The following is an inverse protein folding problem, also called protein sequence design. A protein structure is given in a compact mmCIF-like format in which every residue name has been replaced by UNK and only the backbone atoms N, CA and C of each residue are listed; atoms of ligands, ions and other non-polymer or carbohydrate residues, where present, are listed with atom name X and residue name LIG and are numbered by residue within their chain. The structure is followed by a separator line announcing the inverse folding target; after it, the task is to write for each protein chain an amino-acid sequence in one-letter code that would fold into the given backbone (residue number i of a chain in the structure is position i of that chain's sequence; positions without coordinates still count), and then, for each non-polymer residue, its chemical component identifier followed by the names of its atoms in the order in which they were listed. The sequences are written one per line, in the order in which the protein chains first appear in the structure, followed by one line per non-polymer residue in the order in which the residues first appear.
data_IF_995413148279
#
_entry.id   IF_995413148279
#
_cell.length_a   1.000
_cell.length_b   1.000
_cell.length_c   1.000
_cell.angle_alpha   90.00
_cell.angle_beta   90.00
_cell.angle_gamma   90.00
#
_symmetry.space_group_name_H-M   'P 1'
#
loop_
_entity.id
_entity.type
_entity.pdbx_description
1 polymer ?
#
# COMPACT_ATOMS: atom_id res chain seq x y z
N UNK A 1 7.93 -52.96 15.41
CA UNK A 1 7.18 -52.37 14.30
C UNK A 1 5.85 -50.77 15.02
N UNK A 2 6.61 -49.90 14.86
CA UNK A 2 5.58 -49.13 15.00
C UNK A 2 5.46 -47.47 14.13
N UNK A 3 4.53 -47.83 13.10
CA UNK A 3 5.08 -46.41 12.45
C UNK A 3 4.44 -45.12 12.86
N UNK A 4 5.56 -44.29 13.44
CA UNK A 4 4.95 -43.04 13.76
C UNK A 4 4.65 -42.17 12.46
N UNK A 5 2.66 -42.04 12.50
CA UNK A 5 2.66 -40.78 11.31
C UNK A 5 2.56 -39.43 12.10
N UNK A 6 3.62 -38.70 11.66
CA UNK A 6 3.55 -37.07 11.61
C UNK A 6 2.53 -36.80 10.78
N UNK A 7 1.49 -36.38 11.21
CA UNK A 7 0.45 -35.31 11.31
C UNK A 7 0.74 -34.14 11.13
N UNK A 8 1.29 -33.29 10.04
CA UNK A 8 1.75 -31.51 10.22
C UNK A 8 0.21 -31.15 10.44
N UNK A 9 -0.44 -30.96 11.30
CA UNK A 9 -1.23 -30.23 11.31
C UNK A 9 -1.07 -28.75 10.95
N UNK A 10 -1.76 -28.53 9.61
CA UNK A 10 -2.13 -27.50 8.48
C UNK A 10 -2.42 -26.15 9.35
N UNK A 11 -1.58 -25.04 9.54
CA UNK A 11 -2.21 -24.12 10.11
C UNK A 11 -3.26 -23.70 8.59
N UNK A 12 -4.74 -23.22 9.32
CA UNK A 12 -5.40 -22.72 8.54
C UNK A 12 -5.11 -21.34 7.69
N UNK A 13 -4.82 -21.31 6.22
CA UNK A 13 -4.47 -20.72 6.13
C UNK A 13 -5.82 -19.53 5.67
N UNK A 14 -5.96 -18.41 6.33
CA UNK A 14 -6.58 -17.35 6.12
C UNK A 14 -7.55 -17.15 4.46
N UNK A 15 -8.66 -17.48 4.55
CA UNK A 15 -9.26 -17.40 2.96
C UNK A 15 -9.36 -16.00 2.28
N UNK A 16 -8.73 -15.83 0.71
CA UNK A 16 -9.24 -14.42 0.26
C UNK A 16 -10.50 -13.46 0.89
N UNK A 17 -11.73 -14.17 1.29
CA UNK A 17 -13.06 -13.87 1.10
C UNK A 17 -12.64 -13.44 2.54
N UNK A 18 -11.75 -13.71 3.58
CA UNK A 18 -11.96 -13.20 4.56
C UNK A 18 -10.76 -11.79 4.96
N UNK A 19 -9.82 -11.84 3.92
CA UNK A 19 -9.05 -10.84 3.50
C UNK A 19 -10.30 -9.66 3.05
N UNK A 20 -10.96 -9.68 2.03
CA UNK A 20 -11.14 -8.69 1.43
C UNK A 20 -12.57 -7.99 2.27
N UNK A 21 -13.10 -9.15 2.95
CA UNK A 21 -14.04 -8.70 4.17
C UNK A 21 -13.74 -7.76 5.14
N UNK A 22 -11.85 -8.45 5.36
CA UNK A 22 -11.47 -7.62 6.64
C UNK A 22 -10.79 -6.38 6.23
N UNK A 23 -10.60 -6.02 4.70
CA UNK A 23 -10.54 -5.16 4.05
C UNK A 23 -11.97 -4.00 4.13
N UNK A 24 -13.24 -4.82 3.75
CA UNK A 24 -14.10 -3.77 4.30
C UNK A 24 -14.62 -3.06 4.95
N UNK A 25 -13.92 -4.13 6.27
CA UNK A 25 -14.50 -4.06 8.02
C UNK A 25 -13.82 -3.27 8.23
N UNK A 26 -12.17 -2.79 7.73
CA UNK A 26 -11.22 -1.57 8.18
C UNK A 26 -11.79 -0.60 7.80
N UNK A 27 -12.53 -0.55 6.71
CA UNK A 27 -12.74 0.70 6.10
C UNK A 27 -14.43 1.10 6.20
N UNK A 28 -14.93 0.52 7.28
CA UNK A 28 -16.18 0.17 7.36
C UNK A 28 -16.40 1.27 9.01
N UNK A 29 -15.25 0.56 10.06
CA UNK A 29 -15.47 1.30 11.64
C UNK A 29 -15.02 2.15 11.55
N UNK A 30 -16.06 3.42 11.26
CA UNK A 30 -16.18 4.78 12.04
C UNK A 30 -18.02 4.71 11.80
N UNK A 31 -18.48 4.70 12.61
CA UNK A 31 -20.07 5.21 12.42
C UNK A 31 -20.17 6.64 13.15
N UNK A 32 -19.67 7.23 12.94
CA UNK A 32 -20.06 9.00 12.57
C UNK A 32 -20.45 9.47 11.15
N UNK A 33 -21.86 9.32 10.79
CA UNK A 33 -22.49 9.69 9.63
C UNK A 33 -22.15 11.04 9.16
N UNK A 34 -20.84 11.35 9.17
CA UNK A 34 -20.49 12.35 8.33
C UNK A 34 -20.75 12.73 7.05
N UNK A 35 -22.13 13.26 6.61
CA UNK A 35 -22.36 13.38 5.52
C UNK A 35 -21.04 13.55 4.23
N UNK A 36 -21.05 12.79 3.72
CA UNK A 36 -19.38 13.36 2.05
C UNK A 36 -19.75 14.80 1.62
N UNK A 37 -19.23 15.61 1.86
CA UNK A 37 -18.94 17.11 1.49
C UNK A 37 -19.28 17.05 -0.17
N UNK A 38 -20.41 17.61 -0.80
CA UNK A 38 -20.28 17.92 -2.43
C UNK A 38 -18.64 18.31 -2.66
N UNK A 39 -18.03 17.52 -4.17
CA UNK A 39 -16.63 18.07 -4.19
C UNK A 39 -16.81 19.73 -5.02
N UNK A 40 -17.74 20.27 -5.49
CA UNK A 40 -18.52 21.70 -5.45
C UNK A 40 -18.13 22.36 -3.78
N UNK A 41 -18.79 21.83 -2.75
CA UNK A 41 -18.55 22.51 -1.60
C UNK A 41 -17.06 22.38 -0.89
N UNK A 42 -16.27 21.43 -1.42
CA UNK A 42 -14.61 21.01 -0.58
C UNK A 42 -14.24 21.80 -1.40
N UNK A 43 -13.93 22.17 -2.94
CA UNK A 43 -13.31 23.11 -3.58
C UNK A 43 -13.16 24.36 -3.06
N UNK A 44 -14.94 24.58 -3.02
CA UNK A 44 -14.77 26.17 -2.50
C UNK A 44 -14.36 26.68 -1.45
N UNK A 45 -14.48 25.81 -0.15
CA UNK A 45 -13.68 26.00 0.84
C UNK A 45 -12.13 25.99 1.03
N UNK A 46 -11.27 25.00 0.31
CA UNK A 46 -10.23 24.97 -0.03
C UNK A 46 -9.64 26.14 -0.60
N UNK A 47 -10.09 26.76 -1.95
CA UNK A 47 -9.69 27.63 -2.34
C UNK A 47 -10.23 28.90 -2.16
N UNK A 48 -10.58 29.24 -0.88
CA UNK A 48 -11.32 30.05 -0.06
C UNK A 48 -9.85 30.14 1.27
N UNK A 49 -9.35 28.66 1.34
CA UNK A 49 -8.62 28.58 2.37
C UNK A 49 -6.95 28.99 1.75
N UNK A 50 -7.25 28.68 0.25
CA UNK A 50 -6.07 29.04 -0.21
C UNK A 50 -5.50 30.57 -0.17
N UNK A 51 -6.99 31.34 -1.00
CA UNK A 51 -6.92 32.79 -0.79
C UNK A 51 -6.50 32.77 0.13
N UNK A 52 -6.67 32.58 1.53
CA UNK A 52 -6.65 33.72 3.13
C UNK A 52 -5.34 33.35 3.18
N UNK A 53 -4.44 32.45 2.66
CA UNK A 53 -2.89 32.26 3.52
C UNK A 53 -2.18 33.29 2.12
N UNK A 54 -2.76 33.43 0.88
CA UNK A 54 -1.93 34.11 -0.10
C UNK A 54 -1.19 33.27 -0.96
N UNK A 55 -1.77 32.15 -1.13
CA UNK A 55 -1.41 31.11 -2.51
C UNK A 55 -2.12 31.53 -3.48
N UNK A 56 -1.33 30.48 -4.84
CA UNK A 56 -2.60 30.51 -5.74
C UNK A 56 -3.89 29.26 -5.98
N UNK A 57 -4.53 29.50 -6.06
CA UNK A 57 -5.26 29.14 -6.21
C UNK A 57 -6.18 28.18 -8.11
N UNK A 58 -5.00 28.86 -8.49
CA UNK A 58 -4.82 28.15 -9.84
C UNK A 58 -3.65 26.80 -9.71
N UNK A 59 -2.70 26.39 -8.67
CA UNK A 59 -2.15 25.36 -8.84
C UNK A 59 -2.72 24.74 -8.30
N UNK A 60 -3.36 23.44 -8.73
CA UNK A 60 -4.28 22.13 -8.45
C UNK A 60 -3.70 20.94 -7.12
N UNK A 61 -2.65 21.39 -7.48
CA UNK A 61 -1.50 20.57 -6.11
C UNK A 61 -2.09 21.48 -5.01
N UNK A 62 -1.91 22.46 -4.86
CA UNK A 62 -1.62 23.79 -3.32
C UNK A 62 -3.42 23.18 -3.26
N UNK A 63 -3.89 23.38 -4.29
CA UNK A 63 -6.01 23.57 -3.27
C UNK A 63 -5.97 21.72 -3.34
N UNK A 64 -5.43 21.10 -3.91
CA UNK A 64 -5.69 19.74 -3.48
C UNK A 64 -4.93 18.72 -1.87
N UNK A 65 -4.10 20.00 -1.85
CA UNK A 65 -3.03 19.32 -0.55
C UNK A 65 -3.87 20.02 1.02
N UNK A 66 -5.21 20.82 0.83
CA UNK A 66 -5.92 21.29 1.71
C UNK A 66 -7.27 20.46 1.92
N UNK A 67 -7.83 19.68 0.72
CA UNK A 67 -8.80 19.02 0.76
C UNK A 67 -8.68 18.23 2.01
N UNK A 68 -9.72 17.81 3.28
CA UNK A 68 -10.30 16.76 4.25
C UNK A 68 -10.23 15.45 3.68
N UNK A 69 -9.76 14.83 4.28
CA UNK A 69 -10.23 13.12 4.05
C UNK A 69 -11.50 13.23 4.95
N UNK A 70 -12.46 12.25 3.96
CA UNK A 70 -13.56 12.57 4.46
C UNK A 70 -14.28 10.88 4.59
N UNK A 71 -12.90 10.18 4.68
CA UNK A 71 -13.25 8.60 5.05
C UNK A 71 -12.29 8.13 5.79
N UNK A 72 -12.40 6.88 6.59
CA UNK A 72 -11.36 6.01 7.28
C UNK A 72 -10.86 6.84 8.89
N UNK A 73 -9.36 6.30 9.01
CA UNK A 73 -9.06 6.32 10.54
C UNK A 73 -8.66 7.92 10.22
N UNK A 74 -8.03 8.67 9.67
CA UNK A 74 -7.88 10.44 9.54
C UNK A 74 -8.82 11.21 9.00
N UNK A 75 -10.08 10.86 8.80
CA UNK A 75 -11.23 11.96 8.53
C UNK A 75 -10.86 13.34 9.57
N UNK A 76 -11.19 14.15 8.37
CA UNK A 76 -11.15 15.73 8.91
C UNK A 76 -9.36 16.06 9.15
N UNK A 77 -8.05 15.07 8.53
CA UNK A 77 -6.91 15.18 7.94
C UNK A 77 -6.84 15.92 6.96
N UNK A 78 -5.68 16.46 5.91
CA UNK A 78 -5.78 17.17 5.42
C UNK A 78 -5.03 16.24 4.32
N UNK A 79 -5.38 16.36 2.54
CA UNK A 79 -4.20 15.30 2.05
C UNK A 79 -2.88 15.86 2.53
N UNK A 80 -2.05 16.65 2.76
CA UNK A 80 -0.79 17.00 2.92
C UNK A 80 -0.62 16.56 3.94
N UNK A 81 -1.30 16.56 5.30
CA UNK A 81 -0.20 16.00 6.77
C UNK A 81 -0.86 14.66 5.89
N UNK A 82 -1.59 13.65 5.92
CA UNK A 82 -1.57 12.04 5.61
C UNK A 82 -0.41 12.39 4.94
N UNK A 83 0.45 12.52 3.86
CA UNK A 83 1.42 12.45 3.29
C UNK A 83 2.58 12.57 3.85
N UNK A 84 2.75 13.33 5.30
CA UNK A 84 3.75 13.93 6.24
C UNK A 84 3.50 12.85 7.63
N UNK A 85 2.45 12.05 7.54
CA UNK A 85 2.09 11.72 8.40
C UNK A 85 2.50 9.96 8.63
N UNK A 86 1.68 9.49 7.30
CA UNK A 86 1.07 8.16 7.49
C UNK A 86 0.84 8.16 5.75
N UNK A 87 2.46 7.88 5.18
CA UNK A 87 2.67 7.89 3.92
C UNK A 87 2.20 6.42 3.67
N UNK A 88 2.28 5.30 4.44
CA UNK A 88 1.92 3.74 4.18
C UNK A 88 0.53 3.40 3.82
N UNK A 89 -0.31 4.63 5.02
CA UNK A 89 -1.53 3.94 4.95
C UNK A 89 -2.41 5.02 3.71
N UNK A 90 -1.49 6.08 3.39
CA UNK A 90 -2.06 6.82 1.84
C UNK A 90 -1.40 5.83 0.35
N UNK A 91 -0.80 5.43 0.65
CA UNK A 91 0.21 4.08 -0.25
C UNK A 91 -1.28 3.02 -0.32
N UNK A 92 -1.64 3.18 0.82
CA UNK A 92 -2.44 1.58 0.35
C UNK A 92 -3.85 2.02 0.38
N UNK A 93 -4.51 2.97 0.59
CA UNK A 93 -5.88 3.74 0.13
C UNK A 93 -5.48 3.98 -1.54
N UNK A 94 -4.80 4.28 -1.83
CA UNK A 94 -4.90 4.56 -3.44
C UNK A 94 -4.63 3.71 -4.18
N UNK A 95 -3.71 2.39 -3.53
CA UNK A 95 -3.82 1.10 -4.34
C UNK A 95 -5.03 0.52 -4.22
N UNK A 96 -6.67 0.56 -3.04
CA UNK A 96 -6.96 -0.31 -3.15
C UNK A 96 -7.80 0.61 -3.40
N UNK A 97 -8.07 1.94 -3.67
CA UNK A 97 -9.08 2.81 -4.78
C UNK A 97 -9.28 2.75 -6.35
N UNK A 98 -8.19 2.42 -7.00
CA UNK A 98 -7.71 2.12 -8.04
C UNK A 98 -8.50 1.00 -8.55
N UNK A 99 -8.70 -0.25 -7.66
CA UNK A 99 -9.49 -1.50 -7.74
C UNK A 99 -11.35 -0.84 -7.65
N UNK A 100 -11.28 -0.22 -6.33
CA UNK A 100 -12.65 0.22 -6.53
C UNK A 100 -13.43 1.16 -7.71
N UNK A 101 -12.66 1.82 -8.00
CA UNK A 101 -12.83 2.34 -9.35
C UNK A 101 -13.20 1.35 -10.77
N UNK A 102 -12.39 0.41 -10.89
CA UNK A 102 -11.86 -0.62 -11.99
C UNK A 102 -13.62 -0.95 -12.07
N UNK A 103 -13.94 -1.11 -10.46
CA UNK A 103 -15.37 -2.10 -10.55
C UNK A 103 -16.48 -1.13 -10.34
N UNK A 104 -16.56 -0.11 -9.70
CA UNK A 104 -18.10 0.19 -9.47
C UNK A 104 -18.53 1.42 -10.72
N UNK A 105 -17.49 2.53 -11.14
CA UNK A 105 -17.44 3.19 -12.03
C UNK A 105 -18.60 4.36 -11.36
N UNK A 106 -18.74 4.48 -9.82
CA UNK A 106 -19.69 5.40 -9.45
C UNK A 106 -19.11 6.71 -9.33
N UNK A 107 -20.00 7.82 -8.78
CA UNK A 107 -19.49 9.34 -8.85
C UNK A 107 -19.90 10.20 -7.60
N UNK A 108 -20.05 9.29 -6.64
CA UNK A 108 -20.67 10.01 -5.52
C UNK A 108 -19.23 10.90 -4.65
N UNK A 109 -19.60 11.65 -3.91
CA UNK A 109 -18.71 12.77 -3.17
C UNK A 109 -17.64 12.04 -2.72
N UNK A 110 -17.79 10.93 -1.59
CA UNK A 110 -16.75 10.12 -1.18
C UNK A 110 -15.41 9.36 -2.35
N UNK A 111 -16.43 8.86 -3.73
CA UNK A 111 -15.58 8.49 -4.97
C UNK A 111 -14.82 9.82 -4.91
N UNK A 112 -15.21 10.82 -5.35
CA UNK A 112 -14.41 11.90 -6.29
C UNK A 112 -13.74 12.66 -4.88
N UNK A 113 -13.81 12.75 -3.98
CA UNK A 113 -12.96 13.23 -2.63
C UNK A 113 -11.28 11.53 -2.32
N UNK A 114 -11.56 10.58 -2.55
CA UNK A 114 -10.77 9.72 -3.14
C UNK A 114 -10.02 9.84 -4.46
N UNK A 115 -10.59 10.41 -5.40
CA UNK A 115 -9.68 10.58 -6.41
C UNK A 115 -9.15 12.01 -6.41
N UNK A 116 -9.63 12.77 -6.06
CA UNK A 116 -8.64 14.04 -5.69
C UNK A 116 -7.13 13.16 -4.61
N UNK A 117 -7.55 12.46 -3.75
CA UNK A 117 -6.50 11.84 -3.21
C UNK A 117 -5.79 11.11 -4.52
N UNK A 118 -5.71 10.74 -5.56
CA UNK A 118 -4.98 9.86 -6.53
C UNK A 118 -4.02 10.91 -6.73
N UNK A 119 -5.26 12.50 -7.46
CA UNK A 119 -4.36 13.39 -7.93
C UNK A 119 -3.43 14.25 -7.25
N UNK A 120 -3.68 14.40 -6.20
CA UNK A 120 -2.97 15.24 -5.30
C UNK A 120 -1.43 14.64 -5.14
N UNK A 121 -0.88 13.38 -4.68
CA UNK A 121 0.57 12.56 -4.61
C UNK A 121 1.27 12.78 -6.25
N UNK A 122 0.53 12.21 -7.13
CA UNK A 122 0.50 12.03 -8.85
C UNK A 122 1.92 12.83 -9.12
N UNK A 123 2.11 13.89 -8.29
CA UNK A 123 2.88 14.82 -8.94
C UNK A 123 3.67 14.58 -8.06
N UNK A 124 4.06 13.69 -7.47
CA UNK A 124 5.54 12.64 -6.35
C UNK A 124 5.85 12.16 -7.02
N UNK A 125 7.07 12.16 -7.57
CA UNK A 125 7.47 10.76 -8.26
C UNK A 125 7.37 9.41 -7.23
N UNK A 126 8.20 10.03 -6.18
CA UNK A 126 8.63 8.40 -5.15
C UNK A 126 7.41 8.24 -4.31
N UNK A 127 6.31 8.98 -4.36
CA UNK A 127 4.94 7.94 -4.38
C UNK A 127 4.30 7.28 -5.23
N UNK A 128 4.59 7.53 -6.35
CA UNK A 128 4.15 7.31 -7.42
C UNK A 128 4.84 5.43 -7.57
N UNK A 129 6.11 5.65 -7.32
CA UNK A 129 6.60 4.41 -7.29
C UNK A 129 6.44 3.55 -6.03
N UNK A 130 6.38 3.74 -5.22
CA UNK A 130 6.03 3.18 -4.01
C UNK A 130 4.65 2.55 -4.03
N UNK A 131 3.45 3.66 -4.60
CA UNK A 131 2.02 3.18 -5.13
C UNK A 131 2.63 1.70 -6.37
N UNK A 132 3.31 1.76 -6.84
CA UNK A 132 3.56 0.99 -8.41
C UNK A 132 4.02 -0.63 -7.40
N UNK A 133 4.60 0.00 -6.41
CA UNK A 133 5.79 -1.13 -5.97
C UNK A 133 4.63 -2.00 -4.81
N UNK A 134 3.68 -1.24 -4.01
CA UNK A 134 3.02 -1.77 -3.00
C UNK A 134 1.79 -2.78 -3.77
N UNK A 135 1.27 -2.15 -5.48
CA UNK A 135 0.11 -2.75 -5.86
C UNK A 135 1.17 -4.27 -6.22
N UNK A 136 2.48 -4.21 -7.06
CA UNK A 136 2.94 -5.22 -7.88
C UNK A 136 3.66 -6.19 -6.23
N UNK A 137 3.73 -5.98 -4.76
CA UNK A 137 4.10 -6.77 -3.77
C UNK A 137 3.17 -7.86 -3.23
N UNK A 138 1.85 -6.75 -3.32
CA UNK A 138 0.34 -7.35 -2.71
C UNK A 138 0.02 -8.75 -3.55
N UNK A 139 0.51 -8.46 -5.12
CA UNK A 139 0.04 -9.04 -5.92
C UNK A 139 0.93 -10.37 -6.08
N UNK A 140 2.23 -10.09 -6.24
CA UNK A 140 2.91 -11.04 -5.71
C UNK A 140 3.12 -12.26 -3.93
N UNK A 141 2.87 -11.27 -3.50
CA UNK A 141 2.44 -12.03 -1.76
C UNK A 141 0.94 -12.78 -2.13
N UNK A 142 0.11 -12.10 -2.46
CA UNK A 142 -0.88 -13.54 -3.22
C UNK A 142 -0.89 -14.72 -3.78
N UNK A 143 -0.09 -14.39 -4.53
CA UNK A 143 0.24 -15.29 -5.85
C UNK A 143 0.88 -16.71 -5.00
N UNK A 144 2.12 -16.29 -4.34
CA UNK A 144 2.93 -16.68 -3.71
C UNK A 144 2.15 -17.60 -2.34
N UNK A 145 1.40 -17.39 -1.44
CA UNK A 145 0.66 -18.10 -0.94
C UNK A 145 -0.41 -19.49 -1.58
N UNK A 146 -0.46 -19.79 -3.02
CA UNK A 146 -0.65 -20.40 -3.25
C UNK A 146 0.60 -21.87 -3.46
N UNK A 147 0.25 -23.22 -3.23
CA UNK A 147 0.99 -24.26 -3.15
C UNK A 147 1.95 -24.61 -4.04
N UNK A 148 3.16 -24.53 -4.07
CA UNK A 148 4.39 -24.42 -5.15
C UNK A 148 4.82 -23.22 -5.71
N UNK A 149 4.34 -22.19 -5.33
CA UNK A 149 4.81 -20.75 -5.80
C UNK A 149 4.88 -19.64 -4.46
N UNK A 150 5.64 -20.30 -3.78
CA UNK A 150 6.53 -19.76 -2.62
C UNK A 150 7.54 -19.30 -2.63
N UNK A 151 8.19 -19.41 -3.96
CA UNK A 151 9.43 -18.12 -4.79
C UNK A 151 9.22 -17.02 -5.21
N UNK A 152 7.70 -17.30 -5.64
CA UNK A 152 7.12 -16.08 -6.07
C UNK A 152 7.12 -14.58 -5.87
N UNK A 153 6.90 -14.55 -4.44
CA UNK A 153 7.24 -13.49 -3.37
C UNK A 153 7.88 -12.58 -3.52
N UNK A 154 7.83 -11.13 -3.56
CA UNK A 154 9.09 -10.11 -3.74
C UNK A 154 9.93 -9.71 -2.66
N UNK A 155 11.41 -9.67 -2.82
CA UNK A 155 12.03 -9.62 -1.65
C UNK A 155 12.04 -8.18 -0.97
N UNK A 156 11.28 -7.62 -1.56
CA UNK A 156 10.79 -5.78 -1.30
C UNK A 156 11.65 -5.15 -0.25
N UNK A 157 12.51 -5.26 -0.69
CA UNK A 157 14.24 -4.61 0.43
C UNK A 157 15.21 -3.52 -1.01
N UNK A 158 15.48 -2.63 -0.06
CA UNK A 158 16.39 -1.71 -0.93
C UNK A 158 16.44 -1.45 -2.38
N UNK A 159 17.51 -1.51 -3.51
CA UNK A 159 17.32 -1.98 -4.87
C UNK A 159 16.51 -3.17 -5.61
N UNK A 160 16.36 -3.99 -4.52
CA UNK A 160 15.82 -5.37 -5.24
C UNK A 160 14.90 -5.53 -4.64
N UNK A 161 13.74 -4.16 -4.53
CA UNK A 161 12.59 -4.61 -3.87
C UNK A 161 11.41 -5.25 -4.62
N UNK A 162 11.35 -5.00 -6.64
CA UNK A 162 10.98 -5.61 -7.75
C UNK A 162 11.78 -7.09 -7.77
N UNK A 163 12.72 -7.64 -6.96
CA UNK A 163 13.19 -8.97 -7.35
C UNK A 163 12.48 -9.85 -6.50
N UNK A 164 12.33 -11.56 -7.10
CA UNK A 164 12.59 -12.17 -6.49
C UNK A 164 13.12 -13.38 -5.59
N UNK A 165 13.09 -13.77 -4.28
CA UNK A 165 14.30 -14.70 -4.00
C UNK A 165 15.61 -15.25 -4.93
N UNK A 166 14.42 -15.86 -5.74
CA UNK A 166 15.25 -16.57 -6.75
C UNK A 166 15.87 -15.82 -7.66
N UNK A 167 15.50 -14.91 -8.09
CA UNK A 167 16.35 -14.26 -9.37
C UNK A 167 17.71 -13.38 -8.45
N UNK A 168 17.56 -13.20 -7.06
CA UNK A 168 18.71 -12.95 -6.68
C UNK A 168 19.49 -14.17 -6.99
N UNK A 169 19.63 -15.37 -6.67
CA UNK A 169 20.31 -16.40 -6.49
C UNK A 169 21.11 -16.79 -8.10
N UNK A 170 20.24 -16.90 -9.00
CA UNK A 170 20.79 -16.62 -10.31
C UNK A 170 21.12 -16.18 -11.38
N UNK A 171 21.20 -14.56 -10.10
CA UNK A 171 21.66 -13.68 -11.17
C UNK A 171 23.10 -13.53 -11.29
N UNK A 172 24.11 -13.03 -12.70
CA UNK A 172 25.22 -12.79 -12.54
C UNK A 172 25.58 -11.17 -12.07
N UNK A 173 24.40 -10.52 -11.96
CA UNK A 173 24.67 -9.14 -11.42
C UNK A 173 25.86 -9.29 -10.16
N UNK A 174 26.79 -8.64 -10.04
CA UNK A 174 27.78 -8.20 -9.49
C UNK A 174 26.97 -7.74 -8.07
N UNK A 175 25.87 -6.66 -7.88
CA UNK A 175 25.76 -6.62 -6.60
C UNK A 175 24.69 -8.01 -6.35
N UNK A 176 23.76 -7.98 -6.86
CA UNK A 176 23.08 -9.07 -6.41
C UNK A 176 24.07 -10.28 -5.80
N UNK A 177 24.96 -11.01 -6.17
CA UNK A 177 26.23 -11.92 -5.90
C UNK A 177 26.74 -11.54 -4.41
N UNK A 178 27.03 -10.49 -4.26
CA UNK A 178 27.91 -9.42 -2.71
C UNK A 178 26.44 -9.59 -2.03
N UNK A 179 25.59 -9.08 -2.40
CA UNK A 179 24.26 -9.88 -1.23
C UNK A 179 24.06 -10.59 -0.86
N UNK A 180 23.96 -11.74 -1.89
CA UNK A 180 23.51 -13.56 -1.40
C UNK A 180 24.87 -13.92 -0.84
N UNK A 181 25.96 -13.76 -1.14
CA UNK A 181 27.57 -14.30 -0.61
C UNK A 181 27.62 -13.54 0.74
N UNK A 182 27.52 -12.40 1.60
CA UNK A 182 27.47 -11.45 2.54
C UNK A 182 25.91 -12.55 3.13
N UNK A 183 24.84 -12.48 2.79
CA UNK A 183 24.19 -13.67 4.09
C UNK A 183 23.92 -14.99 4.15
N UNK A 184 24.79 -15.59 3.18
CA UNK A 184 24.81 -16.84 3.29
C UNK A 184 26.29 -16.85 4.15
N UNK A 185 27.25 -15.87 4.27
CA UNK A 185 28.38 -15.91 5.30
C UNK A 185 28.06 -15.61 6.67
N UNK A 186 27.11 -14.91 6.69
CA UNK A 186 26.44 -14.65 7.90
C UNK A 186 25.30 -15.71 8.88
N UNK A 187 24.77 -16.22 7.64
CA UNK A 187 23.98 -17.47 8.64
C UNK A 187 25.01 -18.57 8.77
N UNK A 188 26.27 -19.02 7.89
CA UNK A 188 27.14 -19.72 8.07
C UNK A 188 27.57 -19.33 9.67
N UNK A 189 28.50 -18.32 9.96
CA UNK A 189 28.62 -17.44 11.12
C UNK A 189 28.04 -18.18 12.40
N UNK A 190 26.33 -17.74 12.32
CA UNK A 190 25.42 -17.58 13.28
C UNK A 190 25.11 -19.22 13.39
N UNK A 191 25.60 -20.07 12.71
CA UNK A 191 25.29 -21.60 12.99
C UNK A 191 26.68 -22.00 14.07
N UNK A 192 27.73 -21.74 13.41
CA UNK A 192 29.11 -21.81 13.42
C UNK A 192 29.20 -21.50 15.22
N UNK A 193 28.58 -20.19 15.50
CA UNK A 193 28.33 -19.58 16.90
C UNK A 193 27.38 -19.80 18.05
N UNK A 194 26.44 -20.76 17.47
CA UNK A 194 25.34 -21.52 18.46
C UNK A 194 26.24 -22.58 18.93
N UNK A 195 27.15 -23.51 18.82
CA UNK A 195 27.68 -24.72 19.03
C UNK A 195 28.62 -24.45 20.53
#
# INVERSE_FOLDING_TARGET
MGGMHNQRKAVPQRSRAVIDQEIHYFLSEHPESHRAKSPEEEEREDRAHVTSQGGDINNPTLVLSRWKIQFGKHQDSTFHWLLENDVGYAIHLVSSHRKERERTGSQSPLMVNKDGLIRYPSTYPDFVEAVRFHQAFEEARVRSLQPGHEEQALAGFGDFNFETPQSMYESEDSKKIRLTSTASSFCSWRSTSSS
#
